data_IF_479944418827
#
_entry.id   IF_479944418827
#
_cell.length_a   1.000
_cell.length_b   1.000
_cell.length_c   1.000
_cell.angle_alpha   90.00
_cell.angle_beta   90.00
_cell.angle_gamma   90.00
#
_symmetry.space_group_name_H-M   'P 1'
#
loop_
_entity.id
_entity.type
_entity.pdbx_description
1 polymer ?
#
# COMPACT_ATOMS: atom_id res chain seq x y z
N UNK A 1 -28.44 -39.33 4.01
CA UNK A 1 -29.06 -37.80 3.50
C UNK A 1 -28.21 -36.48 4.52
N UNK A 2 -28.64 -36.84 5.43
CA UNK A 2 -28.00 -35.39 6.63
C UNK A 2 -27.04 -35.53 6.51
N UNK A 3 -25.77 -36.36 6.71
CA UNK A 3 -24.37 -35.99 6.29
C UNK A 3 -23.82 -35.39 5.35
N UNK A 4 -24.05 -36.10 4.07
CA UNK A 4 -24.02 -35.16 2.79
C UNK A 4 -24.62 -33.93 2.78
N UNK A 5 -25.88 -33.80 3.14
CA UNK A 5 -26.40 -32.14 3.18
C UNK A 5 -25.34 -31.23 4.71
N UNK A 6 -24.95 -31.62 5.41
CA UNK A 6 -23.86 -30.92 6.39
C UNK A 6 -22.52 -30.89 5.90
N UNK A 7 -21.66 -32.19 5.30
CA UNK A 7 -20.92 -31.74 4.42
C UNK A 7 -20.81 -30.44 3.54
N UNK A 8 -21.60 -30.74 2.66
CA UNK A 8 -22.30 -29.50 1.40
C UNK A 8 -22.38 -28.12 1.95
N UNK A 9 -22.79 -28.05 3.25
CA UNK A 9 -23.07 -26.67 3.51
C UNK A 9 -21.69 -26.23 4.54
N UNK A 10 -21.14 -27.31 4.99
CA UNK A 10 -19.71 -26.48 5.31
C UNK A 10 -18.93 -26.34 4.36
N UNK A 11 -18.56 -26.67 3.13
CA UNK A 11 -18.02 -26.28 2.19
C UNK A 11 -18.64 -25.09 1.49
N UNK A 12 -19.68 -24.93 1.74
CA UNK A 12 -20.49 -23.86 1.05
C UNK A 12 -19.44 -23.01 1.76
N UNK A 13 -19.68 -22.78 3.05
CA UNK A 13 -19.12 -21.58 4.03
C UNK A 13 -17.96 -21.76 4.06
N UNK A 14 -17.25 -22.86 3.79
CA UNK A 14 -15.94 -22.65 3.94
C UNK A 14 -15.10 -21.65 2.63
N UNK A 15 -15.97 -22.57 1.36
CA UNK A 15 -15.78 -21.69 0.18
C UNK A 15 -16.00 -19.79 0.26
N UNK A 16 -16.91 -19.52 0.98
CA UNK A 16 -17.87 -18.45 1.00
C UNK A 16 -16.71 -17.88 2.15
N UNK A 17 -16.43 -18.24 3.15
CA UNK A 17 -15.23 -17.61 4.05
C UNK A 17 -13.82 -17.15 3.26
N UNK A 18 -13.47 -18.16 2.58
CA UNK A 18 -11.89 -18.07 1.87
C UNK A 18 -12.27 -16.28 1.03
N UNK A 19 -13.01 -16.73 0.36
CA UNK A 19 -13.53 -15.11 -0.76
C UNK A 19 -13.73 -14.27 -0.05
N UNK A 20 -14.62 -14.02 0.98
CA UNK A 20 -14.14 -12.89 1.78
C UNK A 20 -12.75 -12.25 2.52
N UNK A 21 -12.14 -13.64 3.07
CA UNK A 21 -10.86 -12.83 3.57
C UNK A 21 -9.81 -12.80 2.16
N UNK A 22 -9.95 -13.53 1.34
CA UNK A 22 -9.17 -13.13 -0.01
C UNK A 22 -9.46 -12.27 -0.28
N UNK A 23 -10.86 -11.20 -0.72
CA UNK A 23 -10.87 -9.73 -0.96
C UNK A 23 -10.29 -8.84 -0.08
N UNK A 24 -10.34 -9.55 1.17
CA UNK A 24 -9.94 -8.22 2.42
C UNK A 24 -8.03 -8.15 2.33
N UNK A 25 -7.63 -9.40 1.85
CA UNK A 25 -6.32 -9.61 1.66
C UNK A 25 -5.66 -8.42 0.35
N UNK A 26 -6.34 -8.87 -0.60
CA UNK A 26 -6.13 -8.26 -1.87
C UNK A 26 -6.28 -6.62 -1.89
N UNK A 27 -7.53 -5.78 -1.33
CA UNK A 27 -7.64 -4.90 -1.24
C UNK A 27 -6.29 -4.41 -0.35
N UNK A 28 -6.06 -5.21 0.85
CA UNK A 28 -4.73 -4.53 1.71
C UNK A 28 -3.67 -4.34 0.92
N UNK A 29 -3.55 -5.58 0.08
CA UNK A 29 -2.29 -5.50 -0.70
C UNK A 29 -2.52 -4.35 -1.49
N UNK A 30 -3.14 -4.20 -2.42
CA UNK A 30 -3.12 -3.14 -3.35
C UNK A 30 -3.00 -1.86 -2.56
N UNK A 31 -3.70 -1.52 -1.73
CA UNK A 31 -3.34 0.07 -0.38
C UNK A 31 -2.00 0.25 -0.21
N UNK A 32 -1.17 -1.35 -0.21
CA UNK A 32 0.21 -1.19 0.39
C UNK A 32 1.04 -0.85 -0.98
N UNK A 33 1.18 -1.51 -2.00
CA UNK A 33 1.76 -1.14 -3.42
C UNK A 33 1.39 0.29 -3.34
N UNK A 34 0.33 0.39 -3.77
CA UNK A 34 -0.05 2.13 -3.78
C UNK A 34 0.80 3.46 -3.17
N UNK A 35 0.86 2.87 -1.34
CA UNK A 35 1.52 3.72 -0.79
C UNK A 35 3.13 3.64 -1.09
N UNK A 36 3.70 1.91 -1.12
CA UNK A 36 5.09 2.50 -1.53
C UNK A 36 5.44 3.11 -2.61
N UNK A 37 4.42 2.75 -4.02
CA UNK A 37 4.62 3.58 -5.12
C UNK A 37 5.03 4.82 -4.67
N UNK A 38 3.68 5.63 -4.25
CA UNK A 38 3.68 6.50 -3.44
C UNK A 38 5.62 7.54 -2.99
N UNK A 39 5.27 6.57 -1.83
CA UNK A 39 6.08 7.21 -0.82
C UNK A 39 7.74 7.31 -1.95
N UNK A 40 8.18 6.37 -3.10
CA UNK A 40 8.89 6.49 -3.74
C UNK A 40 8.98 8.00 -4.97
N UNK A 41 7.39 8.19 -5.63
CA UNK A 41 7.57 9.12 -6.29
C UNK A 41 7.89 10.19 -4.96
N UNK A 42 7.62 10.12 -3.61
CA UNK A 42 7.98 11.41 -3.00
C UNK A 42 8.91 11.70 -2.80
N UNK A 43 10.41 10.87 -2.81
CA UNK A 43 11.72 10.67 -2.36
C UNK A 43 12.35 11.48 -3.80
N UNK A 44 11.75 11.10 -4.93
CA UNK A 44 12.02 12.14 -6.56
C UNK A 44 11.50 13.25 -6.96
N UNK A 45 10.30 13.18 -6.61
CA UNK A 45 9.41 14.18 -6.88
C UNK A 45 8.73 15.15 -5.82
N UNK A 46 8.55 14.90 -4.52
CA UNK A 46 8.13 15.14 -3.63
C UNK A 46 6.87 14.82 -3.83
N UNK A 47 5.58 16.19 -3.05
CA UNK A 47 4.21 15.22 -2.77
C UNK A 47 3.23 15.14 -3.94
N UNK A 48 3.39 16.33 -4.62
CA UNK A 48 3.04 16.36 -6.22
C UNK A 48 3.30 15.41 -6.93
N UNK A 49 4.45 14.26 -7.29
CA UNK A 49 5.04 13.20 -8.05
C UNK A 49 4.07 11.95 -6.77
N UNK A 50 4.27 11.99 -5.38
CA UNK A 50 3.52 10.94 -4.70
C UNK A 50 1.80 11.16 -4.67
N UNK A 51 1.06 12.35 -4.91
CA UNK A 51 -0.28 12.33 -5.72
C UNK A 51 -0.31 11.82 -6.87
N UNK A 52 0.18 12.03 -7.48
CA UNK A 52 -0.28 11.29 -9.36
C UNK A 52 0.11 10.28 -8.97
N UNK A 53 1.24 9.59 -8.80
CA UNK A 53 1.17 8.14 -8.55
C UNK A 53 0.43 7.60 -7.44
N UNK A 54 -0.26 7.82 -6.60
CA UNK A 54 -1.33 7.54 -5.41
C UNK A 54 -2.71 7.12 -6.48
N UNK A 55 -2.81 8.70 -7.36
CA UNK A 55 -4.38 8.50 -8.22
C UNK A 55 -4.20 7.52 -9.23
N UNK A 56 -2.71 7.28 -10.02
CA UNK A 56 -2.75 6.34 -11.09
C UNK A 56 -3.13 5.00 -10.71
N UNK A 57 -2.82 4.87 -8.92
CA UNK A 57 -2.91 3.04 -8.40
C UNK A 57 -4.70 3.07 -7.71
N UNK A 58 -5.32 4.06 -8.20
CA UNK A 58 -6.57 4.07 -7.57
C UNK A 58 -6.67 4.41 -6.19
N UNK A 59 -5.50 4.93 -5.76
CA UNK A 59 -5.35 5.70 -4.20
C UNK A 59 -5.30 7.07 -3.96
N UNK A 60 -5.92 7.01 -2.92
CA UNK A 60 -6.10 8.93 -2.49
C UNK A 60 -5.14 9.11 -1.61
N UNK A 61 -4.10 9.95 -2.20
CA UNK A 61 -3.09 10.31 -1.25
C UNK A 61 -3.64 11.22 0.50
N UNK A 62 -3.64 10.62 1.46
CA UNK A 62 -4.22 11.55 2.38
C UNK A 62 -2.91 11.96 3.73
N UNK A 63 -1.70 11.91 3.10
CA UNK A 63 -0.70 12.58 4.30
C UNK A 63 0.42 12.09 3.23
N UNK A 64 1.47 13.15 3.57
CA UNK A 64 2.96 13.09 2.46
C UNK A 64 3.79 14.13 3.46
N UNK A 65 4.43 13.07 4.69
CA UNK A 65 5.12 14.31 5.18
C UNK A 65 7.11 13.97 5.32
N UNK A 66 8.35 14.74 5.02
CA UNK A 66 9.24 14.07 5.56
C UNK A 66 9.90 14.33 6.86
N UNK A 67 10.53 13.50 7.14
CA UNK A 67 11.12 12.99 8.58
C UNK A 67 12.34 14.49 8.32
N UNK A 68 12.77 14.18 9.47
CA UNK A 68 14.09 15.44 9.51
C UNK A 68 15.36 14.48 8.95
N UNK A 69 15.49 12.39 9.35
CA UNK A 69 16.15 11.95 8.37
C UNK A 69 16.34 11.47 7.22
N UNK A 70 15.40 12.41 6.28
CA UNK A 70 15.19 12.04 4.82
C UNK A 70 14.40 10.66 4.74
N UNK A 71 13.74 10.02 5.54
CA UNK A 71 12.47 9.57 5.34
C UNK A 71 11.36 10.15 4.97
N UNK A 72 11.07 9.55 3.49
CA UNK A 72 9.31 9.97 3.20
C UNK A 72 8.34 8.88 3.82
N UNK A 73 7.32 9.29 4.44
CA UNK A 73 5.97 9.06 4.57
C UNK A 73 5.07 9.19 4.01
N UNK A 74 4.73 7.99 3.22
CA UNK A 74 3.30 8.54 2.51
C UNK A 74 2.16 7.68 3.54
N UNK A 75 1.10 7.97 3.61
CA UNK A 75 -0.14 7.48 3.68
C UNK A 75 -0.88 7.57 2.11
N UNK A 76 -1.84 6.71 1.99
CA UNK A 76 -2.64 6.52 0.94
C UNK A 76 -3.82 5.83 1.54
N UNK A 77 -5.24 6.02 0.50
CA UNK A 77 -6.25 5.29 0.68
C UNK A 77 -6.50 4.89 -0.53
N UNK A 78 -7.23 3.04 -0.28
CA UNK A 78 -7.67 2.79 -1.52
C UNK A 78 -8.89 2.21 -0.79
N UNK A 79 -10.43 2.47 -1.05
CA UNK A 79 -11.34 2.39 -1.19
C UNK A 79 -11.89 2.71 0.50
N UNK A 80 -11.75 1.57 1.14
CA UNK A 80 -11.93 2.07 2.92
C UNK A 80 -10.61 1.19 3.44
N UNK A 81 -9.54 1.20 3.01
CA UNK A 81 -8.27 0.57 2.77
C UNK A 81 -7.13 1.90 3.58
N UNK A 82 -6.88 1.85 4.64
CA UNK A 82 -5.26 2.62 4.44
C UNK A 82 -4.62 1.68 4.53
N UNK A 83 -3.22 2.48 4.00
CA UNK A 83 -1.98 2.23 3.74
C UNK A 83 -0.78 2.97 3.92
N UNK A 84 0.48 2.71 4.57
CA UNK A 84 1.21 4.00 5.03
C UNK A 84 2.46 2.86 4.29
N UNK A 85 3.33 4.00 3.75
CA UNK A 85 4.72 3.64 3.29
C UNK A 85 6.07 4.47 3.71
N UNK A 86 7.04 3.89 3.89
CA UNK A 86 8.46 4.69 4.21
C UNK A 86 9.02 4.63 2.82
N UNK A 87 9.78 5.81 2.50
CA UNK A 87 11.13 5.19 1.46
C UNK A 87 12.14 6.58 1.64
N UNK A 88 13.27 5.95 1.35
CA UNK A 88 14.43 7.23 1.34
C UNK A 88 15.35 6.37 0.11
N UNK A 89 16.26 7.86 -0.14
CA UNK A 89 17.29 7.67 -0.74
C UNK A 89 18.46 7.28 -0.18
N UNK A 90 19.09 5.97 -0.01
CA UNK A 90 20.01 5.12 0.94
C UNK A 90 21.48 5.62 -0.08
N UNK A 91 21.62 6.05 -1.33
CA UNK A 91 22.35 6.46 -2.32
C UNK A 91 22.62 8.19 -1.77
N UNK A 92 21.88 9.05 -1.75
CA UNK A 92 21.63 10.07 -1.12
C UNK A 92 22.57 10.65 -0.46
N UNK A 93 22.92 9.31 0.78
CA UNK A 93 23.63 10.00 2.09
C UNK A 93 24.96 9.25 1.93
N UNK A 94 24.90 8.67 0.64
CA UNK A 94 26.48 8.15 0.96
C UNK A 94 27.36 9.02 -0.99
N UNK A 95 27.21 9.44 -1.56
CA UNK A 95 27.56 10.68 -2.42
C UNK A 95 28.43 11.58 -1.62
N UNK A 96 29.76 11.12 -1.86
CA UNK A 96 30.36 11.94 -1.14
C UNK A 96 30.26 13.72 -1.97
N UNK A 97 30.21 15.00 -0.72
CA UNK A 97 29.55 16.07 -1.23
C UNK A 97 31.43 16.75 -2.03
N UNK A 98 31.26 16.50 -3.18
CA UNK A 98 32.34 16.86 -4.21
C UNK A 98 32.36 18.52 -3.87
N UNK A 99 32.95 19.01 -2.57
CA UNK A 99 33.45 20.37 -3.08
C UNK A 99 33.86 20.87 -4.01
N UNK A 100 33.25 22.29 -4.50
CA UNK A 100 33.62 22.89 -6.08
C UNK A 100 35.31 23.21 -6.21
#
# INVERSE_FOLDING_TARGET
MLSVLLSCAFTALSLGGLVLVSTRIIDQTRAQIAADAAALGAVYGGEPAAQEIALRNGAQLMSSATQDNGVQSVQVRVGRQYATANARDSWAQQLPTMSP
#
